data_IF_784793843772
#
_entry.id   IF_784793843772
#
_cell.length_a   1.000
_cell.length_b   1.000
_cell.length_c   1.000
_cell.angle_alpha   90.00
_cell.angle_beta   90.00
_cell.angle_gamma   90.00
#
_symmetry.space_group_name_H-M   'P 1'
#
loop_
_entity.id
_entity.type
_entity.pdbx_description
1 polymer ?
#
# COMPACT_ATOMS: atom_id res chain seq x y z
N UNK A 1 3.72 -9.89 11.16
CA UNK A 1 4.12 -11.45 11.26
C UNK A 1 3.12 -12.59 10.42
N UNK A 2 1.88 -12.16 10.78
CA UNK A 2 0.60 -13.16 11.19
C UNK A 2 0.12 -13.27 9.74
N UNK A 3 0.05 -12.24 8.74
CA UNK A 3 0.18 -12.84 7.38
C UNK A 3 0.80 -13.46 6.16
N UNK A 4 2.19 -13.57 6.96
CA UNK A 4 3.71 -13.98 6.47
C UNK A 4 3.46 -15.83 6.50
N UNK A 5 2.80 -15.90 7.55
CA UNK A 5 2.15 -17.33 8.85
C UNK A 5 0.88 -17.65 7.61
N UNK A 6 0.43 -16.71 7.81
CA UNK A 6 -1.26 -17.20 7.01
C UNK A 6 -0.62 -17.44 5.35
N UNK A 7 -0.33 -17.07 4.42
CA UNK A 7 0.34 -17.51 3.24
C UNK A 7 1.34 -18.16 3.14
N UNK A 8 1.99 -18.84 4.02
CA UNK A 8 2.36 -20.15 4.09
C UNK A 8 1.85 -20.69 4.56
N UNK A 9 0.89 -20.93 5.43
CA UNK A 9 -0.02 -22.00 5.61
C UNK A 9 -0.89 -22.19 4.55
N UNK A 10 -1.67 -21.34 3.67
CA UNK A 10 -2.23 -21.29 2.42
C UNK A 10 -1.58 -21.95 1.19
N UNK A 11 -0.21 -21.53 1.18
CA UNK A 11 0.68 -22.53 0.27
C UNK A 11 1.18 -24.49 0.53
N UNK A 12 1.33 -24.70 2.10
CA UNK A 12 1.46 -25.60 2.79
C UNK A 12 -0.06 -26.64 2.40
N UNK A 13 -0.90 -25.91 2.94
CA UNK A 13 -2.21 -26.99 2.95
C UNK A 13 -2.70 -27.31 1.42
N UNK A 14 -2.76 -26.50 0.27
CA UNK A 14 -2.76 -26.82 -1.08
C UNK A 14 -1.61 -28.08 -1.28
N UNK A 15 -0.28 -27.64 -1.24
CA UNK A 15 0.87 -29.11 -1.87
C UNK A 15 -0.30 -29.90 -1.27
N UNK A 16 -0.61 -30.41 0.56
CA UNK A 16 -0.97 -31.35 0.90
C UNK A 16 -2.43 -31.92 0.33
N UNK A 17 -3.07 -31.09 0.34
CA UNK A 17 -4.73 -31.35 -0.98
C UNK A 17 -4.12 -32.10 -1.98
N UNK A 18 -2.73 -31.58 -2.99
CA UNK A 18 -2.48 -31.88 -4.03
C UNK A 18 -2.24 -33.27 -3.84
N UNK A 19 -0.96 -33.50 -3.22
CA UNK A 19 -0.48 -35.02 -3.25
C UNK A 19 -1.41 -35.89 -2.35
N UNK A 20 -2.36 -36.04 -1.19
CA UNK A 20 -3.47 -36.55 -0.55
C UNK A 20 -4.45 -37.02 -1.88
N UNK A 21 -4.72 -36.46 -3.19
CA UNK A 21 -5.21 -36.30 -3.89
C UNK A 21 -4.71 -37.67 -4.70
N UNK A 22 -3.23 -37.42 -4.98
CA UNK A 22 -2.91 -38.44 -6.00
C UNK A 22 -2.12 -39.59 -5.14
N UNK A 23 -2.17 -39.45 -4.04
CA UNK A 23 -1.62 -40.65 -3.17
C UNK A 23 -2.66 -41.30 -3.06
N UNK A 24 -3.88 -41.11 -3.09
CA UNK A 24 -5.20 -41.80 -2.88
C UNK A 24 -5.84 -42.37 -4.08
N UNK A 25 -5.55 -41.92 -4.59
CA UNK A 25 -5.31 -42.60 -6.76
C UNK A 25 -4.30 -43.76 -6.57
N UNK A 26 -3.32 -43.34 -6.21
CA UNK A 26 -2.37 -44.80 -6.41
C UNK A 26 -2.86 -45.81 -5.48
N UNK A 27 -3.43 -45.70 -4.32
CA UNK A 27 -3.39 -46.44 -3.23
C UNK A 27 -5.07 -47.41 -3.73
N UNK A 28 -5.40 -46.78 -4.52
CA UNK A 28 -6.90 -46.76 -5.32
C UNK A 28 -6.30 -48.13 -6.63
N UNK A 29 -5.53 -47.64 -7.25
CA UNK A 29 -5.25 -48.64 -7.96
C UNK A 29 -4.42 -49.97 -7.80
N UNK A 30 -3.33 -49.70 -6.51
CA UNK A 30 -2.64 -51.01 -5.67
C UNK A 30 -3.88 -51.50 -5.15
N UNK A 31 -5.40 -51.78 -5.03
CA UNK A 31 -6.11 -51.88 -3.95
C UNK A 31 -5.90 -52.31 -2.50
N UNK A 32 -4.69 -51.30 -2.35
CA UNK A 32 -4.55 -51.44 -0.63
C UNK A 32 -5.88 -50.05 -0.13
N UNK A 33 -5.47 -50.11 1.49
CA UNK A 33 -6.33 -48.87 2.07
C UNK A 33 -6.36 -47.69 1.59
N UNK A 34 -7.70 -47.04 1.58
CA UNK A 34 -7.98 -45.57 0.87
C UNK A 34 -7.86 -44.91 2.27
N UNK A 35 -7.25 -43.71 1.80
CA UNK A 35 -7.50 -41.76 2.78
C UNK A 35 -9.06 -42.18 2.60
N UNK A 36 -9.62 -42.03 4.25
CA UNK A 36 -10.87 -41.78 3.90
C UNK A 36 -11.33 -40.47 3.79
N UNK A 37 -12.90 -40.27 2.68
CA UNK A 37 -13.36 -38.88 2.12
C UNK A 37 -13.27 -37.87 2.89
N UNK A 38 -13.75 -37.84 3.91
CA UNK A 38 -13.52 -36.85 5.08
C UNK A 38 -12.00 -36.39 5.45
N UNK A 39 -11.06 -36.74 5.15
CA UNK A 39 -9.75 -36.08 5.31
C UNK A 39 -9.43 -35.68 4.23
N UNK A 40 -9.71 -36.14 3.31
CA UNK A 40 -9.95 -35.26 1.88
C UNK A 40 -10.30 -33.88 1.91
N UNK A 41 -11.74 -34.01 2.28
CA UNK A 41 -12.73 -32.95 2.29
C UNK A 41 -12.11 -31.93 3.52
N UNK A 42 -11.80 -32.25 4.62
CA UNK A 42 -10.95 -31.58 5.58
C UNK A 42 -9.83 -30.77 5.64
N UNK A 43 -9.05 -31.53 4.62
CA UNK A 43 -8.29 -30.71 3.73
C UNK A 43 -8.79 -29.44 2.89
N UNK A 44 -9.33 -29.88 1.92
CA UNK A 44 -9.82 -28.62 1.08
C UNK A 44 -10.62 -27.55 1.86
N UNK A 45 -11.39 -28.14 2.91
CA UNK A 45 -12.52 -26.95 3.99
C UNK A 45 -11.25 -26.47 4.67
N UNK A 46 -10.23 -26.66 5.34
CA UNK A 46 -9.34 -26.14 6.14
C UNK A 46 -8.19 -24.53 4.29
N UNK A 47 -8.71 -24.47 3.59
CA UNK A 47 -8.42 -23.91 2.17
C UNK A 47 -7.29 -24.78 1.44
N UNK A 48 -6.86 -25.90 1.39
CA UNK A 48 -6.19 -26.86 0.53
C UNK A 48 -6.93 -27.00 -0.91
N UNK A 49 -8.47 -26.53 -0.77
CA UNK A 49 -9.38 -26.61 -1.94
C UNK A 49 -8.79 -26.75 -3.34
N UNK A 50 -7.78 -25.14 -3.75
CA UNK A 50 -7.55 -25.24 -4.83
C UNK A 50 -6.42 -26.42 -5.05
N UNK A 51 -5.53 -26.94 -4.14
CA UNK A 51 -4.33 -28.28 -4.60
C UNK A 51 -5.06 -29.22 -4.68
N UNK A 52 -6.60 -29.49 -3.77
CA UNK A 52 -7.49 -30.60 -4.19
C UNK A 52 -7.97 -30.48 -5.43
N UNK A 53 -8.00 -29.45 -5.76
CA UNK A 53 -8.97 -29.63 -6.94
C UNK A 53 -7.73 -29.64 -8.43
N UNK A 54 -7.00 -29.42 -8.33
CA UNK A 54 -5.65 -29.54 -9.63
C UNK A 54 -5.38 -30.94 -9.34
N UNK A 55 -4.93 -31.65 -7.92
CA UNK A 55 -5.01 -32.77 -7.97
C UNK A 55 -5.74 -33.58 -8.52
N UNK A 56 -6.89 -33.52 -8.35
CA UNK A 56 -8.23 -34.16 -9.19
C UNK A 56 -8.23 -34.36 -10.70
N UNK A 57 -7.62 -33.17 -11.25
CA UNK A 57 -7.85 -33.07 -12.07
C UNK A 57 -6.66 -33.93 -12.85
N UNK A 58 -5.09 -33.42 -12.38
CA UNK A 58 -4.53 -34.04 -13.10
C UNK A 58 -4.29 -35.40 -12.83
N UNK A 59 -4.68 -36.41 -11.12
CA UNK A 59 -4.62 -37.27 -11.47
C UNK A 59 -6.00 -38.20 -11.96
N UNK A 60 -6.77 -37.18 -12.64
CA UNK A 60 -8.05 -37.83 -12.86
C UNK A 60 -9.14 -38.80 -12.02
N UNK A 61 -8.95 -38.27 -10.72
CA UNK A 61 -9.34 -38.61 -9.44
C UNK A 61 -10.29 -38.41 -8.83
N UNK A 62 -11.24 -39.26 -7.91
CA UNK A 62 -12.77 -38.22 -7.51
C UNK A 62 -13.44 -37.29 -8.64
N UNK A 63 -13.17 -37.40 -9.96
CA UNK A 63 -13.55 -36.39 -10.69
C UNK A 63 -15.33 -36.82 -11.01
N UNK A 64 -15.80 -37.84 -11.17
CA UNK A 64 -16.91 -37.79 -10.93
C UNK A 64 -18.11 -38.51 -9.86
N UNK A 65 -16.71 -38.48 -8.14
CA UNK A 65 -17.75 -38.27 -7.35
C UNK A 65 -18.73 -36.92 -7.06
N UNK A 66 -20.17 -36.72 -6.88
CA UNK A 66 -20.71 -35.71 -6.47
C UNK A 66 -20.15 -34.71 -5.34
N UNK A 67 -19.57 -35.02 -4.50
CA UNK A 67 -19.67 -34.46 -2.67
C UNK A 67 -18.14 -34.03 -3.48
N UNK A 68 -16.87 -34.25 -4.32
CA UNK A 68 -15.65 -33.83 -4.75
C UNK A 68 -16.00 -33.12 -6.01
N UNK A 69 -16.88 -33.11 -6.70
CA UNK A 69 -17.15 -32.31 -8.50
C UNK A 69 -18.01 -31.17 -8.20
N UNK A 70 -18.58 -31.24 -6.91
CA UNK A 70 -19.00 -30.22 -6.38
C UNK A 70 -18.89 -29.05 -5.23
N UNK A 71 -18.35 -30.15 -4.08
CA UNK A 71 -17.83 -29.69 -3.03
C UNK A 71 -16.43 -28.75 -3.11
N UNK A 72 -15.81 -29.33 -3.21
CA UNK A 72 -14.49 -28.95 -3.72
C UNK A 72 -13.95 -27.12 -4.04
N UNK A 73 -15.14 -27.42 -5.74
CA UNK A 73 -14.95 -25.80 -6.03
C UNK A 73 -15.47 -24.77 -5.12
N UNK A 74 -17.17 -25.49 -4.56
CA UNK A 74 -17.48 -24.47 -3.87
C UNK A 74 -16.74 -24.18 -2.27
N UNK A 75 -15.79 -25.01 -1.81
CA UNK A 75 -14.85 -24.79 -0.61
C UNK A 75 -13.96 -23.93 -1.42
N UNK A 76 -13.41 -23.75 -2.75
CA UNK A 76 -12.71 -22.99 -3.25
C UNK A 76 -12.94 -21.46 -3.46
N UNK A 77 -13.96 -21.47 -3.47
CA UNK A 77 -15.07 -19.92 -4.06
C UNK A 77 -15.09 -19.45 -2.38
N UNK A 78 -15.86 -20.17 -1.47
CA UNK A 78 -15.66 -19.93 -0.35
C UNK A 78 -14.33 -19.37 0.20
N UNK A 79 -13.04 -19.63 -0.11
CA UNK A 79 -11.85 -19.58 0.93
C UNK A 79 -11.35 -18.31 0.17
N UNK A 80 -11.99 -17.99 -1.54
CA UNK A 80 -11.37 -16.89 -2.43
C UNK A 80 -12.36 -15.72 -1.95
N UNK A 81 -13.50 -16.06 -1.35
CA UNK A 81 -14.57 -14.97 -0.89
C UNK A 81 -14.25 -14.72 0.30
N UNK A 82 -13.48 -15.28 1.59
CA UNK A 82 -13.51 -15.29 2.56
C UNK A 82 -11.92 -14.65 2.86
N UNK A 83 -10.87 -14.53 1.36
CA UNK A 83 -9.87 -13.68 1.51
C UNK A 83 -10.27 -12.50 1.02
N UNK A 84 -11.15 -12.34 0.18
CA UNK A 84 -11.34 -10.98 -0.49
C UNK A 84 -11.87 -10.19 0.67
N UNK A 85 -12.60 -10.85 1.19
CA UNK A 85 -13.79 -9.88 2.13
C UNK A 85 -12.32 -9.84 3.60
N UNK A 86 -11.50 -10.32 4.18
CA UNK A 86 -10.60 -10.47 4.74
C UNK A 86 -9.40 -8.61 4.42
N UNK A 87 -9.21 -8.94 3.08
CA UNK A 87 -8.36 -8.02 2.71
C UNK A 87 -8.95 -6.36 2.36
N UNK A 88 -10.64 -5.97 2.10
CA UNK A 88 -11.67 -5.37 2.11
C UNK A 88 -11.47 -5.00 3.96
N UNK A 89 -11.76 -5.51 4.62
CA UNK A 89 -11.57 -5.04 6.41
C UNK A 89 -11.13 -5.01 6.82
N UNK A 90 -10.00 -5.70 6.84
CA UNK A 90 -8.88 -5.82 7.70
C UNK A 90 -7.58 -4.85 7.50
N UNK A 91 -7.82 -3.84 8.30
CA UNK A 91 -6.04 -2.60 7.85
C UNK A 91 -5.43 -3.44 9.31
N UNK A 92 -3.89 -3.36 8.14
CA UNK A 92 -2.82 -3.95 8.70
C UNK A 92 -1.93 -2.70 9.34
N UNK A 93 -0.91 -2.82 10.54
CA UNK A 93 -0.14 -2.12 10.52
C UNK A 93 1.36 -2.31 9.81
N UNK A 94 2.08 -2.26 8.85
CA UNK A 94 3.42 -2.15 8.74
C UNK A 94 4.77 -1.72 9.21
N UNK A 95 5.54 -2.39 10.11
CA UNK A 95 6.57 -1.46 10.75
C UNK A 95 7.85 -1.41 10.01
N UNK A 96 8.69 -0.27 9.55
CA UNK A 96 10.33 -0.55 9.52
C UNK A 96 10.62 0.26 9.83
N UNK A 97 12.20 -0.01 10.06
CA UNK A 97 12.56 1.02 10.67
C UNK A 97 14.16 1.27 9.28
N UNK A 98 14.32 2.48 9.58
CA UNK A 98 15.11 3.40 8.95
C UNK A 98 16.59 3.61 9.60
N UNK A 99 17.76 3.25 9.45
CA UNK A 99 18.69 4.01 9.67
C UNK A 99 19.88 4.99 9.24
N UNK A 100 20.11 6.06 9.38
CA UNK A 100 20.90 6.93 8.80
C UNK A 100 22.09 7.61 10.01
N UNK A 101 23.24 8.10 9.43
CA UNK A 101 24.11 8.69 9.80
C UNK A 101 23.89 10.03 10.63
N UNK A 102 22.96 10.70 9.05
CA UNK A 102 22.63 12.32 8.93
C UNK A 102 21.92 12.07 10.00
N UNK A 103 20.89 11.56 10.56
CA UNK A 103 19.49 12.00 11.64
C UNK A 103 21.11 12.29 13.03
N UNK A 104 20.79 13.79 13.54
CA UNK A 104 20.65 13.82 14.81
C UNK A 104 20.47 12.68 15.61
N UNK A 105 20.98 12.98 17.18
CA UNK A 105 20.72 12.21 18.08
C UNK A 105 19.25 12.19 18.79
N UNK A 106 18.85 14.07 18.92
CA UNK A 106 17.72 14.27 19.22
C UNK A 106 16.75 13.91 18.32
N UNK A 107 16.29 13.21 17.20
CA UNK A 107 15.64 12.51 16.51
C UNK A 107 15.81 10.86 16.89
N UNK A 108 16.87 10.72 17.14
CA UNK A 108 16.48 9.08 17.81
C UNK A 108 15.20 8.52 17.58
N UNK A 109 14.92 7.62 16.98
CA UNK A 109 13.16 6.73 17.34
C UNK A 109 12.56 7.62 16.95
N UNK A 110 12.68 8.93 16.15
CA UNK A 110 12.09 9.42 15.36
C UNK A 110 10.47 8.79 14.56
N UNK A 111 9.49 8.50 14.93
CA UNK A 111 8.54 7.44 14.19
C UNK A 111 7.43 9.01 13.36
N UNK A 112 7.50 8.02 12.35
CA UNK A 112 6.76 8.43 10.98
C UNK A 112 5.57 7.52 10.74
N UNK A 113 4.65 8.16 10.81
CA UNK A 113 3.03 6.98 10.52
C UNK A 113 2.55 7.87 8.79
N UNK A 114 2.72 6.74 7.47
CA UNK A 114 2.43 6.67 6.59
C UNK A 114 1.13 6.29 6.44
N UNK A 115 0.01 6.93 5.87
CA UNK A 115 -1.08 6.93 5.33
C UNK A 115 -1.18 7.61 3.71
N UNK A 116 -1.62 6.43 2.98
CA UNK A 116 -1.47 6.47 1.38
C UNK A 116 -3.27 6.22 0.93
N UNK A 117 -3.47 6.66 -0.13
CA UNK A 117 -4.04 5.70 -1.06
C UNK A 117 -5.57 5.60 -0.20
N UNK A 118 -6.04 6.81 0.35
CA UNK A 118 -7.22 5.94 1.10
C UNK A 118 -8.76 6.03 0.62
N UNK A 119 -8.44 7.12 -0.67
CA UNK A 119 -10.02 6.84 -2.07
C UNK A 119 -10.88 6.80 -0.95
N UNK A 120 -11.55 7.91 -0.09
CA UNK A 120 -12.40 8.42 0.19
C UNK A 120 -12.46 6.97 1.47
N UNK A 121 -12.82 7.73 2.81
CA UNK A 121 -13.30 7.45 4.24
C UNK A 121 -14.68 6.58 4.14
N UNK A 122 -15.06 5.65 3.96
CA UNK A 122 -16.08 5.14 2.92
C UNK A 122 -17.17 4.56 4.63
N UNK A 123 -16.55 4.41 5.58
CA UNK A 123 -17.27 3.78 6.75
C UNK A 123 -17.06 4.30 8.43
N UNK A 124 -17.59 4.81 8.52
CA UNK A 124 -17.11 4.66 10.21
C UNK A 124 -16.59 3.71 11.39
N UNK A 125 -16.40 2.28 10.31
CA UNK A 125 -15.75 1.24 10.69
C UNK A 125 -14.25 1.90 10.75
N UNK A 126 -14.24 2.00 9.04
CA UNK A 126 -12.75 2.32 8.72
C UNK A 126 -12.11 4.10 9.15
N UNK A 127 -13.01 4.80 9.43
CA UNK A 127 -12.56 5.44 10.29
C UNK A 127 -12.07 5.65 11.80
N UNK A 128 -12.73 4.72 12.70
CA UNK A 128 -12.25 4.47 13.76
C UNK A 128 -11.20 3.60 13.82
N UNK A 129 -10.83 2.64 12.96
CA UNK A 129 -10.13 1.54 13.04
C UNK A 129 -8.41 2.13 12.63
N UNK A 130 -8.56 3.23 11.37
CA UNK A 130 -7.62 4.07 11.26
C UNK A 130 -6.75 4.74 12.64
N UNK A 131 -7.79 5.64 12.96
CA UNK A 131 -7.27 6.58 13.99
C UNK A 131 -6.62 5.57 15.46
N UNK A 132 -7.98 4.47 15.56
CA UNK A 132 -7.15 3.58 16.34
C UNK A 132 -5.55 3.09 16.55
N UNK A 133 -5.66 2.49 15.26
CA UNK A 133 -4.04 2.36 14.69
C UNK A 133 -3.12 3.53 14.89
N UNK A 134 -3.18 4.41 13.93
CA UNK A 134 -2.29 5.84 13.81
C UNK A 134 -1.64 6.30 15.70
N UNK A 135 -2.88 5.97 16.63
CA UNK A 135 -2.69 6.41 17.50
C UNK A 135 -1.89 5.63 18.60
N UNK A 136 -2.29 4.11 17.82
CA UNK A 136 -1.45 3.26 18.38
C UNK A 136 0.46 3.42 18.05
N UNK A 137 0.83 3.93 17.08
CA UNK A 137 1.90 3.86 16.57
C UNK A 137 2.51 5.35 17.47
N UNK A 138 2.11 6.27 18.00
CA UNK A 138 2.13 7.41 18.37
C UNK A 138 3.38 8.20 17.93
N UNK A 139 3.09 8.42 16.80
CA UNK A 139 3.68 8.88 15.76
C UNK A 139 4.00 10.48 16.10
N UNK A 140 5.57 11.00 15.97
CA UNK A 140 6.09 12.09 15.49
C UNK A 140 5.63 12.93 14.53
N UNK A 141 5.60 12.60 13.18
CA UNK A 141 4.72 12.95 12.05
C UNK A 141 3.88 11.79 11.64
N UNK A 142 2.75 12.31 10.49
CA UNK A 142 1.78 11.55 9.92
C UNK A 142 2.28 12.80 8.52
N UNK A 143 2.24 11.26 7.69
CA UNK A 143 2.84 11.83 5.87
C UNK A 143 1.22 10.67 5.60
N UNK A 144 0.63 12.09 4.94
CA UNK A 144 -0.26 11.78 3.76
C UNK A 144 0.28 12.29 2.29
N UNK A 145 0.38 10.58 2.04
CA UNK A 145 1.41 10.71 0.41
C UNK A 145 0.35 10.43 -0.86
N UNK A 146 -0.73 11.07 -0.65
CA UNK A 146 -1.57 11.17 -2.11
C UNK A 146 -2.58 10.33 -1.99
N UNK A 147 -3.68 10.67 -3.02
CA UNK A 147 -4.84 9.96 -3.31
C UNK A 147 -6.15 9.70 -2.17
N UNK A 148 -5.78 10.66 -1.69
CA UNK A 148 -7.01 10.67 -0.17
C UNK A 148 -8.20 10.96 -0.90
N UNK A 149 -8.55 10.92 -1.74
CA UNK A 149 -9.97 11.19 -2.74
C UNK A 149 -10.12 10.02 -3.76
N UNK A 150 -11.21 10.31 -4.41
CA UNK A 150 -11.40 9.63 -5.54
C UNK A 150 -11.67 10.87 -6.72
N UNK A 151 -11.04 10.68 -7.90
CA UNK A 151 -11.18 11.37 -9.01
C UNK A 151 -12.88 11.67 -9.22
N UNK A 152 -13.15 12.28 -9.95
CA UNK A 152 -14.75 12.44 -10.51
C UNK A 152 -14.80 11.32 -11.83
N UNK A 153 -15.56 10.64 -11.56
CA UNK A 153 -16.32 9.56 -12.60
C UNK A 153 -15.81 8.21 -12.37
N UNK A 154 -14.56 8.15 -11.23
CA UNK A 154 -13.84 6.74 -10.47
C UNK A 154 -14.73 6.09 -9.77
N UNK A 155 -15.37 7.32 -8.78
CA UNK A 155 -16.27 6.51 -8.17
C UNK A 155 -17.52 6.03 -8.51
N UNK A 156 -17.90 5.08 -8.04
CA UNK A 156 -19.68 5.20 -8.50
C UNK A 156 -20.71 5.25 -6.93
N UNK A 157 -20.05 6.49 -6.21
CA UNK A 157 -20.75 6.91 -5.13
C UNK A 157 -21.59 8.17 -6.16
N UNK A 158 -22.48 8.54 -6.44
CA UNK A 158 -23.11 9.67 -6.86
C UNK A 158 -23.10 10.87 -6.00
N UNK A 159 -21.74 11.96 -5.89
CA UNK A 159 -21.25 12.52 -5.15
C UNK A 159 -20.29 12.04 -3.84
N UNK A 160 -18.86 12.39 -3.99
CA UNK A 160 -17.97 12.30 -3.00
C UNK A 160 -18.40 12.90 -2.12
N UNK A 161 -18.63 11.94 -0.64
CA UNK A 161 -18.76 12.84 0.65
C UNK A 161 -17.55 12.76 1.27
N UNK A 162 -16.95 13.65 0.95
CA UNK A 162 -15.33 13.86 1.58
C UNK A 162 -15.15 14.11 3.21
N UNK A 163 -16.47 14.35 3.78
CA UNK A 163 -16.51 14.63 5.45
C UNK A 163 -15.68 13.85 5.86
N UNK A 164 -15.83 12.91 5.76
CA UNK A 164 -15.39 11.68 6.69
C UNK A 164 -13.56 11.50 6.60
N UNK A 165 -13.01 11.79 5.28
CA UNK A 165 -11.84 12.15 4.87
C UNK A 165 -11.41 13.53 5.67
N UNK A 166 -12.15 14.79 5.25
CA UNK A 166 -11.75 15.75 6.13
C UNK A 166 -11.77 15.76 7.76
N UNK A 167 -12.77 15.26 8.12
CA UNK A 167 -13.05 14.60 9.75
C UNK A 167 -11.66 13.97 10.29
N UNK A 168 -11.43 12.52 9.04
CA UNK A 168 -10.30 11.81 9.47
C UNK A 168 -8.68 12.69 9.08
N UNK A 169 -8.63 13.28 8.46
CA UNK A 169 -7.96 14.67 8.54
C UNK A 169 -7.42 15.88 9.56
N UNK A 170 -8.17 15.65 9.92
CA UNK A 170 -8.41 16.62 11.59
C UNK A 170 -8.12 15.96 12.76
N UNK A 171 -8.38 15.01 12.71
CA UNK A 171 -7.78 14.27 14.04
C UNK A 171 -6.61 13.71 13.90
N UNK A 172 -6.56 13.31 12.77
CA UNK A 172 -4.51 12.98 12.37
C UNK A 172 -3.95 14.24 12.66
N UNK A 173 -4.46 15.32 12.23
CA UNK A 173 -3.39 16.87 12.55
C UNK A 173 -3.67 17.02 14.11
N UNK A 174 -4.87 17.06 14.80
CA UNK A 174 -4.59 16.65 16.26
C UNK A 174 -4.05 15.79 17.25
N UNK A 175 -3.02 14.24 16.54
CA UNK A 175 -2.58 13.68 17.05
C UNK A 175 -0.67 14.42 16.85
N UNK A 176 -0.45 14.58 15.37
CA UNK A 176 1.05 14.96 15.09
C UNK A 176 0.89 15.66 14.26
N UNK A 177 1.56 16.67 14.03
CA UNK A 177 2.60 17.56 12.55
C UNK A 177 1.79 16.35 11.41
N UNK A 178 0.66 16.91 10.63
CA UNK A 178 0.33 16.27 9.55
C UNK A 178 0.71 16.74 8.01
N UNK A 179 1.52 16.32 7.33
CA UNK A 179 1.88 16.74 5.81
C UNK A 179 1.22 15.55 5.34
N UNK A 180 0.56 16.91 3.78
CA UNK A 180 -0.03 16.19 2.55
C UNK A 180 0.59 16.47 1.75
N UNK A 181 0.45 15.66 -0.04
CA UNK A 181 1.01 15.98 -0.65
C UNK A 181 -0.22 15.52 -1.49
N UNK A 182 -0.66 15.85 -2.82
CA UNK A 182 -1.32 15.32 -4.29
C UNK A 182 -0.79 14.02 -4.84
N UNK A 183 -1.38 13.02 -4.85
CA UNK A 183 -1.56 11.94 -5.54
C UNK A 183 -2.47 12.64 -7.20
N UNK A 184 -2.33 11.38 -7.87
CA UNK A 184 -2.93 11.63 -9.26
C UNK A 184 -4.67 11.61 -9.38
N UNK A 185 -4.86 11.14 -8.07
CA UNK A 185 -6.76 11.18 -7.73
C UNK A 185 -7.22 12.88 -7.71
N UNK A 186 -6.29 13.66 -6.80
CA UNK A 186 -6.64 15.00 -6.71
C UNK A 186 -6.27 15.82 -7.82
N UNK A 187 -5.02 15.29 -8.68
CA UNK A 187 -4.62 16.06 -9.57
C UNK A 187 -6.00 16.45 -11.06
N UNK A 188 -6.50 15.15 -10.90
CA UNK A 188 -7.58 15.23 -11.81
C UNK A 188 -8.52 16.31 -11.51
N UNK A 189 -8.88 16.45 -9.80
CA UNK A 189 -9.85 17.18 -9.45
C UNK A 189 -9.99 18.59 -9.70
N UNK A 190 -8.56 19.40 -10.58
CA UNK A 190 -8.21 20.54 -10.57
C UNK A 190 -8.67 21.80 -11.68
N UNK A 191 -9.34 22.06 -11.56
CA UNK A 191 -9.11 22.92 -12.78
C UNK A 191 -8.39 24.41 -12.29
N UNK A 192 -8.51 24.92 -10.80
CA UNK A 192 -7.60 25.43 -9.76
C UNK A 192 -7.06 24.75 -8.86
N UNK A 193 -5.73 24.44 -8.66
CA UNK A 193 -5.94 23.88 -7.49
C UNK A 193 -5.68 24.65 -6.36
N UNK A 194 -5.67 25.96 -6.33
CA UNK A 194 -5.22 26.74 -5.08
C UNK A 194 -6.82 27.07 -4.59
N UNK A 195 -7.73 26.90 -5.55
CA UNK A 195 -9.34 27.09 -5.45
C UNK A 195 -10.16 25.43 -4.85
N UNK A 196 -9.07 24.17 -5.22
CA UNK A 196 -10.08 23.52 -4.87
C UNK A 196 -10.69 23.26 -3.28
N UNK A 197 -12.13 23.21 -2.95
CA UNK A 197 -12.47 22.92 -1.51
C UNK A 197 -12.47 21.85 -0.69
N UNK A 198 -11.77 20.85 -1.57
CA UNK A 198 -11.03 19.53 -0.26
C UNK A 198 -10.07 20.11 0.16
N UNK A 199 -9.24 20.47 -1.11
CA UNK A 199 -7.33 21.65 -0.63
C UNK A 199 -8.04 21.94 0.78
N UNK A 200 -8.75 23.07 0.51
CA UNK A 200 -9.39 24.46 1.55
C UNK A 200 -9.59 23.37 2.79
N UNK A 201 -10.72 22.26 2.91
CA UNK A 201 -10.89 21.93 4.04
C UNK A 201 -9.84 20.95 4.68
N UNK A 202 -9.10 20.57 3.76
CA UNK A 202 -7.99 19.65 4.66
C UNK A 202 -6.84 20.48 4.97
N UNK A 203 -6.95 22.06 4.87
CA UNK A 203 -5.69 23.03 5.27
C UNK A 203 -6.75 23.42 6.24
N UNK A 204 -7.55 23.94 6.60
CA UNK A 204 -8.65 24.60 7.86
C UNK A 204 -8.61 23.31 8.87
N UNK A 205 -8.69 21.57 8.48
CA UNK A 205 -8.34 20.96 9.52
C UNK A 205 -7.19 20.61 10.22
N UNK A 206 -5.95 21.41 9.73
CA UNK A 206 -4.48 21.66 10.23
C UNK A 206 -3.61 20.97 9.45
N UNK A 207 -4.20 20.07 8.57
CA UNK A 207 -3.01 19.39 7.54
C UNK A 207 -2.49 20.66 6.80
N UNK A 208 -1.04 20.34 6.45
CA UNK A 208 -0.41 21.41 5.83
C UNK A 208 -0.13 20.49 3.93
N UNK A 209 -0.12 21.23 3.56
CA UNK A 209 -0.24 20.59 2.19
C UNK A 209 1.64 21.06 1.90
N UNK A 210 2.21 20.17 1.26
CA UNK A 210 3.88 20.60 0.60
C UNK A 210 3.89 20.11 -0.38
N UNK A 211 2.86 20.42 -1.43
CA UNK A 211 2.99 20.77 -2.59
C UNK A 211 3.96 21.37 -3.36
N UNK A 212 5.40 20.75 -3.91
CA UNK A 212 6.79 21.47 -4.32
C UNK A 212 7.07 22.78 -3.28
N UNK A 213 7.15 21.90 -2.21
CA UNK A 213 7.64 22.98 -1.08
C UNK A 213 8.62 21.68 0.13
N UNK A 214 9.01 22.40 1.09
CA UNK A 214 9.73 21.68 1.94
C UNK A 214 9.66 22.97 3.45
N UNK A 215 9.40 22.11 4.12
CA UNK A 215 9.59 22.55 6.26
C UNK A 215 10.67 22.08 6.62
N UNK A 216 11.22 22.31 7.42
CA UNK A 216 12.03 22.20 8.37
C UNK A 216 11.50 21.88 9.95
N UNK A 217 11.39 20.75 10.00
CA UNK A 217 11.40 20.25 11.64
C UNK A 217 12.14 20.57 12.66
N UNK A 218 12.80 21.67 13.44
CA UNK A 218 13.07 21.68 14.86
C UNK A 218 12.93 21.34 16.21
N UNK A 219 13.75 20.27 16.54
CA UNK A 219 14.08 19.85 17.90
C UNK A 219 15.70 19.68 18.62
N UNK A 220 14.71 20.65 19.65
CA UNK A 220 16.35 21.12 20.76
C UNK A 220 17.53 21.69 19.65
N UNK A 221 17.09 22.22 19.00
CA UNK A 221 17.75 22.99 18.20
C UNK A 221 18.85 22.31 16.89
N UNK A 222 18.49 21.18 16.86
CA UNK A 222 19.18 20.49 15.41
C UNK A 222 17.41 20.18 14.73
N UNK A 223 17.62 19.77 13.12
CA UNK A 223 16.71 20.43 12.17
C UNK A 223 16.73 18.75 11.50
N UNK A 224 15.33 18.69 10.81
CA UNK A 224 14.93 16.83 10.15
C UNK A 224 14.27 17.94 8.63
N UNK A 225 14.77 17.40 7.44
CA UNK A 225 14.05 18.42 6.41
C UNK A 225 12.65 17.21 6.05
N UNK A 226 11.51 18.02 5.92
CA UNK A 226 10.29 17.21 5.47
C UNK A 226 10.06 18.04 3.58
N UNK A 227 10.06 17.71 2.53
CA UNK A 227 9.68 17.86 1.62
C UNK A 227 8.82 17.17 0.73
N UNK A 228 7.92 17.72 -0.12
CA UNK A 228 6.61 17.29 -0.40
C UNK A 228 6.28 17.73 -2.12
N UNK A 229 6.53 16.49 -3.24
CA UNK A 229 6.60 17.32 -4.20
C UNK A 229 4.82 16.56 -4.67
N UNK A 230 4.21 16.85 -5.64
CA UNK A 230 2.94 16.96 -6.20
C UNK A 230 3.29 15.82 -7.38
N UNK A 231 2.20 14.96 -7.66
CA UNK A 231 1.95 13.70 -8.60
C UNK A 231 2.55 14.47 -10.18
N UNK A 232 3.43 13.99 -10.36
CA UNK A 232 4.03 13.93 -12.08
C UNK A 232 2.68 14.13 -13.24
N UNK A 233 1.58 13.29 -13.23
CA UNK A 233 0.40 13.25 -14.42
C UNK A 233 -0.73 14.61 -14.48
N UNK A 234 0.17 15.55 -14.19
CA UNK A 234 -0.66 16.90 -14.10
C UNK A 234 -0.87 17.23 -15.49
N UNK A 235 -2.32 17.31 -15.57
CA UNK A 235 -3.19 17.81 -17.03
C UNK A 235 -3.07 19.59 -16.55
N UNK A 236 -3.02 19.97 -15.19
CA UNK A 236 -2.64 21.57 -15.03
C UNK A 236 -1.54 21.94 -15.75
N UNK A 237 -2.28 23.10 -16.17
CA UNK A 237 -1.24 24.15 -16.57
C UNK A 237 -0.59 24.93 -15.27
N UNK A 238 0.03 24.54 -14.91
CA UNK A 238 1.04 25.04 -14.32
C UNK A 238 2.26 26.17 -14.78
N UNK A 239 2.85 27.10 -15.14
CA UNK A 239 3.32 27.60 -15.87
C UNK A 239 4.60 27.07 -15.78
N UNK A 240 5.22 26.89 -14.59
CA UNK A 240 6.53 26.88 -14.40
C UNK A 240 6.72 25.37 -14.81
N UNK A 241 5.94 24.20 -14.67
CA UNK A 241 6.20 22.33 -14.90
C UNK A 241 5.73 22.12 -15.70
N UNK A 242 4.06 23.20 -16.96
CA UNK A 242 3.82 22.24 -18.00
C UNK A 242 5.02 22.58 -19.15
N UNK A 243 6.23 23.35 -19.40
CA UNK A 243 7.64 22.83 -19.98
C UNK A 243 8.03 21.43 -20.06
N UNK A 244 7.69 20.50 -18.98
CA UNK A 244 8.27 19.73 -18.96
C UNK A 244 7.32 18.40 -19.41
N UNK A 245 7.64 17.63 -20.76
CA UNK A 245 6.92 16.44 -21.41
C UNK A 245 6.88 15.57 -20.31
N UNK A 246 7.49 14.72 -19.54
CA UNK A 246 8.15 13.59 -19.34
C UNK A 246 8.09 13.51 -17.34
N UNK A 247 7.36 12.20 -16.68
CA UNK A 247 7.75 12.43 -15.43
C UNK A 247 9.04 12.54 -15.13
N UNK A 248 10.04 11.99 -15.36
CA UNK A 248 11.52 12.48 -14.66
C UNK A 248 11.60 14.11 -14.54
N UNK A 249 11.83 14.24 -15.88
CA UNK A 249 12.09 16.31 -16.11
C UNK A 249 11.30 16.93 -15.03
N UNK A 250 10.07 16.68 -14.79
CA UNK A 250 9.27 17.30 -13.69
C UNK A 250 9.73 17.53 -12.59
N UNK A 251 10.07 16.17 -12.11
CA UNK A 251 9.99 15.52 -10.70
C UNK A 251 12.00 16.02 -10.06
N UNK A 252 12.48 15.78 -11.24
CA UNK A 252 13.36 16.60 -11.54
C UNK A 252 13.62 18.28 -10.92
N UNK A 253 12.80 18.60 -11.62
CA UNK A 253 12.12 20.51 -11.71
C UNK A 253 11.67 20.85 -10.40
N UNK A 254 10.74 20.06 -9.80
CA UNK A 254 10.20 20.00 -8.65
C UNK A 254 11.06 19.93 -7.53
N UNK A 255 11.97 18.92 -7.43
CA UNK A 255 13.19 18.97 -6.29
C UNK A 255 14.37 19.60 -6.65
N UNK A 256 14.57 19.94 -7.55
CA UNK A 256 15.48 21.77 -7.73
C UNK A 256 14.48 22.50 -6.65
N UNK A 257 13.27 22.94 -7.09
CA UNK A 257 12.31 24.00 -6.37
C UNK A 257 12.16 23.32 -4.84
N UNK A 258 12.01 22.44 -4.69
CA UNK A 258 11.45 22.26 -2.96
C UNK A 258 12.58 22.11 -2.15
N UNK A 259 13.91 21.86 -2.23
CA UNK A 259 15.29 21.47 -1.99
C UNK A 259 16.14 22.58 -1.80
N UNK A 260 15.82 24.10 -3.00
CA UNK A 260 16.29 25.00 -2.96
C UNK A 260 16.66 25.60 -1.50
N UNK A 261 17.59 25.69 -1.02
CA UNK A 261 17.54 26.59 0.14
C UNK A 261 17.76 25.69 1.37
N UNK A 262 17.30 24.47 1.37
CA UNK A 262 17.65 23.43 2.32
C UNK A 262 18.88 23.30 2.75
N UNK A 263 19.33 23.23 3.65
CA UNK A 263 21.11 22.37 4.48
C UNK A 263 20.62 20.56 3.71
N UNK A 264 21.16 20.31 2.98
CA UNK A 264 21.80 19.04 2.75
C UNK A 264 22.65 17.82 3.34
N UNK A 265 23.14 18.39 4.50
CA UNK A 265 23.69 17.63 5.45
C UNK A 265 22.76 17.24 6.03
N UNK A 266 21.69 17.97 6.55
CA UNK A 266 20.12 17.12 7.58
C UNK A 266 19.99 16.33 6.95
N UNK A 267 18.99 15.32 7.45
CA UNK A 267 18.04 14.04 6.85
C UNK A 267 16.81 14.57 6.13
N UNK A 268 17.11 14.15 5.11
CA UNK A 268 16.39 14.96 4.52
C UNK A 268 15.01 13.53 4.56
N UNK A 269 13.48 14.17 4.44
CA UNK A 269 12.29 12.96 3.79
C UNK A 269 11.60 13.61 2.84
N UNK A 270 11.66 12.87 2.14
CA UNK A 270 10.72 13.79 0.84
C UNK A 270 9.59 12.34 0.76
N UNK A 271 8.26 13.60 0.43
CA UNK A 271 6.82 12.65 0.31
C UNK A 271 6.68 12.84 -1.41
N UNK A 272 6.55 11.32 -1.84
CA UNK A 272 6.20 11.35 -3.35
C UNK A 272 5.28 10.31 -3.61
N UNK A 273 4.55 10.51 -4.37
CA UNK A 273 3.30 9.50 -4.85
C UNK A 273 3.73 8.66 -5.48
N UNK A 274 4.56 8.46 -6.45
CA UNK A 274 5.12 8.05 -7.57
C UNK A 274 6.87 6.88 -6.83
N UNK A 275 6.43 5.79 -6.65
CA UNK A 275 7.63 4.78 -6.40
C UNK A 275 8.56 4.38 -7.61
N UNK A 276 8.20 4.37 -8.72
CA UNK A 276 8.73 3.82 -9.92
C UNK A 276 9.81 4.96 -10.04
N UNK A 277 9.90 6.35 -9.78
CA UNK A 277 10.79 7.77 -9.94
C UNK A 277 11.87 7.30 -9.11
N UNK A 278 12.29 6.19 -7.75
CA UNK A 278 13.23 5.92 -7.35
C UNK A 278 14.73 6.42 -7.37
N UNK A 279 15.11 6.19 -8.73
CA UNK A 279 16.22 6.85 -9.49
C UNK A 279 16.30 8.08 -9.65
N UNK A 280 15.58 8.61 -9.64
CA UNK A 280 15.22 10.01 -9.86
C UNK A 280 15.12 11.15 -8.53
N UNK A 281 14.58 10.19 -7.82
CA UNK A 281 14.94 10.81 -6.10
C UNK A 281 16.70 10.62 -5.51
N UNK A 282 16.93 9.56 -6.23
CA UNK A 282 18.33 9.04 -5.52
C UNK A 282 19.57 9.82 -6.24
N UNK A 283 18.99 10.84 -7.27
CA UNK A 283 20.03 11.83 -7.95
C UNK A 283 20.06 12.70 -7.27
N UNK A 284 19.36 13.14 -6.23
CA UNK A 284 19.22 14.68 -5.12
C UNK A 284 20.07 13.72 -3.71
N UNK A 285 20.09 14.84 -2.45
CA UNK A 285 20.41 14.68 -1.48
C UNK A 285 19.51 14.34 -0.91
N UNK A 286 18.86 13.06 -1.11
CA UNK A 286 17.29 12.54 -0.47
C UNK A 286 18.06 11.49 0.04
N UNK A 287 17.54 11.43 1.91
CA UNK A 287 17.62 9.67 2.87
C UNK A 287 16.76 9.05 2.40
N UNK A 288 15.12 9.25 2.45
CA UNK A 288 14.36 8.67 2.79
C UNK A 288 13.09 8.83 1.63
N UNK A 289 12.53 8.24 1.20
CA UNK A 289 11.25 8.60 0.09
C UNK A 289 10.05 7.98 1.06
N UNK A 290 8.65 8.77 1.27
CA UNK A 290 7.69 7.65 1.13
C UNK A 290 6.81 7.57 -0.18
N UNK A 291 6.25 6.51 -0.72
CA UNK A 291 5.40 6.96 -1.62
C UNK A 291 3.99 5.60 -1.50
N UNK A 292 2.95 5.65 -2.49
CA UNK A 292 2.15 5.08 -2.79
C UNK A 292 1.78 4.49 -3.96
N UNK A 293 0.78 5.19 -4.38
CA UNK A 293 0.63 4.82 -6.11
C UNK A 293 0.50 3.25 -6.76
N UNK A 294 1.15 2.22 -5.51
CA UNK A 294 1.15 1.10 -6.60
C UNK A 294 0.18 0.12 -5.65
N UNK A 295 -0.37 0.54 -5.03
CA UNK A 295 -1.72 -0.39 -4.19
C UNK A 295 -1.13 -1.90 -3.41
N UNK A 296 -0.14 -1.55 -3.20
CA UNK A 296 0.59 -3.25 -3.09
C UNK A 296 0.78 -4.28 -4.52
N UNK A 297 0.09 -3.93 -5.83
CA UNK A 297 0.28 -4.50 -6.89
C UNK A 297 -1.07 -5.31 -7.13
N UNK A 298 -2.15 -4.88 -6.57
CA UNK A 298 -4.03 -4.88 -6.57
C UNK A 298 -3.78 -6.10 -6.23
N UNK A 299 -3.43 -7.34 -6.84
CA UNK A 299 -3.46 -8.71 -6.80
C UNK A 299 -1.92 -9.21 -6.80
N UNK A 300 -1.73 -10.36 -4.82
CA UNK A 300 -0.41 -10.56 -4.59
C UNK A 300 -0.83 -12.13 -4.64
N UNK A 301 0.81 -12.84 -4.80
CA UNK A 301 1.09 -13.82 -3.97
C UNK A 301 1.07 -14.26 -2.51
N UNK A 302 0.35 -15.21 -2.38
CA UNK A 302 0.94 -15.34 -0.47
C UNK A 302 1.59 -15.07 0.11
N UNK A 303 3.09 -15.40 -0.28
CA UNK A 303 4.07 -15.02 -0.03
C UNK A 303 4.79 -14.29 -0.64
N UNK A 304 5.68 -13.52 -0.35
CA UNK A 304 6.93 -12.57 -1.44
C UNK A 304 6.28 -11.30 -0.78
N UNK A 305 6.58 -10.05 -2.09
CA UNK A 305 6.24 -8.64 -2.50
C UNK A 305 5.98 -8.69 -3.57
N UNK A 306 5.73 -9.87 -4.34
CA UNK A 306 5.26 -9.89 -6.22
C UNK A 306 3.81 -9.24 -5.96
N UNK A 307 3.00 -7.74 -6.55
CA UNK A 307 2.36 -7.74 -6.85
C UNK A 307 1.77 -7.91 -8.58
N UNK A 308 0.67 -8.27 -8.59
CA UNK A 308 0.23 -8.92 -10.34
C UNK A 308 0.26 -7.55 -11.22
N UNK A 309 0.19 -6.11 -10.85
CA UNK A 309 -0.40 -5.09 -11.68
C UNK A 309 -0.75 -3.41 -11.29
N UNK A 310 0.22 -3.07 -11.33
CA UNK A 310 0.17 -1.00 -10.58
C UNK A 310 0.43 -0.20 -11.61
N UNK A 311 -0.04 0.46 -11.60
CA UNK A 311 -0.17 1.97 -12.24
C UNK A 311 0.81 2.20 -12.67
N UNK A 312 1.62 2.78 -14.16
CA UNK A 312 3.12 3.37 -14.64
C UNK A 312 3.77 1.91 -15.20
N UNK A 313 3.69 0.88 -13.94
CA UNK A 313 4.36 -0.16 -13.78
C UNK A 313 4.00 -1.16 -14.78
N UNK A 314 2.77 -1.43 -14.73
CA UNK A 314 2.30 -2.46 -16.11
C UNK A 314 2.16 -4.16 -14.78
N UNK A 315 2.51 -5.05 -15.89
CA UNK A 315 2.72 -6.23 -15.22
C UNK A 315 3.66 -6.98 -14.70
N UNK A 316 3.89 -7.27 -13.20
CA UNK A 316 4.78 -7.67 -12.66
C UNK A 316 5.75 -6.41 -12.04
N UNK A 317 4.78 -5.36 -11.28
CA UNK A 317 5.65 -4.03 -10.57
C UNK A 317 6.55 -4.30 -9.93
N UNK A 318 7.97 -3.83 -10.23
CA UNK A 318 9.33 -3.71 -9.54
C UNK A 318 9.10 -3.18 -7.82
N UNK A 319 7.93 -1.96 -7.45
CA UNK A 319 7.74 -1.26 -6.53
C UNK A 319 6.11 -1.16 -6.67
N UNK A 320 6.20 -2.40 -5.02
CA UNK A 320 4.36 -2.58 -4.63
C UNK A 320 4.65 -1.88 -3.58
N UNK A 321 5.42 -2.84 -2.60
CA UNK A 321 5.06 -2.32 -1.27
C UNK A 321 6.47 -2.23 -0.47
N UNK A 322 6.60 -2.40 0.96
CA UNK A 322 7.92 -2.32 1.34
C UNK A 322 8.50 -1.09 1.40
N UNK A 323 10.25 -1.88 1.72
CA UNK A 323 11.35 -1.03 1.50
C UNK A 323 12.42 -1.20 -0.18
N UNK A 324 12.73 -0.23 -0.90
CA UNK A 324 13.79 -0.78 -1.91
C UNK A 324 14.55 0.48 -1.31
N UNK A 325 15.82 0.11 -1.82
CA UNK A 325 17.42 1.12 -1.54
C UNK A 325 17.38 0.80 -3.05
N UNK A 326 17.72 2.87 -3.61
CA UNK A 326 18.42 3.24 -4.77
C UNK A 326 19.72 2.63 -4.88
N UNK A 327 19.80 2.32 -6.37
CA UNK A 327 21.04 1.84 -6.78
C UNK A 327 22.60 2.25 -6.24
N UNK A 328 22.87 3.20 -6.22
CA UNK A 328 23.50 4.23 -5.70
C UNK A 328 23.87 3.83 -3.87
N UNK A 329 22.56 3.25 -3.33
CA UNK A 329 22.52 3.01 -1.76
C UNK A 329 22.05 4.08 -1.06
N UNK A 330 22.02 5.33 -1.85
CA UNK A 330 22.24 6.69 -1.12
C UNK A 330 20.41 6.91 -0.27
N UNK A 331 19.98 6.09 -0.97
CA UNK A 331 18.03 6.55 -1.39
C UNK A 331 17.82 5.33 -0.51
N UNK A 332 16.71 5.50 0.63
CA UNK A 332 15.90 4.38 0.77
C UNK A 332 14.17 4.70 0.65
N UNK A 333 13.55 3.91 -0.07
CA UNK A 333 11.64 4.43 -0.41
C UNK A 333 11.25 3.31 0.37
N UNK A 334 10.15 3.62 0.91
CA UNK A 334 9.25 2.75 1.33
C UNK A 334 8.07 2.99 0.58
N UNK A 335 7.06 2.02 0.01
CA UNK A 335 6.03 2.25 -0.41
C UNK A 335 5.09 1.44 -0.06
N UNK A 336 3.82 2.22 0.62
CA UNK A 336 2.79 1.80 1.25
C UNK A 336 2.05 0.97 0.40
N UNK A 337 0.85 0.00 0.47
CA UNK A 337 -0.11 -0.85 -0.50
C UNK A 337 -1.44 -0.28 0.14
N UNK A 338 -1.52 1.01 0.14
CA UNK A 338 -2.75 2.24 0.71
C UNK A 338 -3.62 1.71 1.14
N UNK A 339 -4.45 2.40 2.01
CA UNK A 339 -5.85 2.00 2.71
C UNK A 339 -7.01 1.62 1.72
N UNK A 340 -7.20 3.09 0.57
CA UNK A 340 -8.33 2.47 0.12
C UNK A 340 -8.30 1.11 -1.63
N UNK A 341 -9.19 1.55 -2.57
CA UNK A 341 -9.47 0.45 -3.55
C UNK A 341 -9.08 1.27 -4.89
N UNK A 342 -8.35 0.90 -5.60
CA UNK A 342 -8.14 1.64 -7.15
C UNK A 342 -9.51 1.35 -7.92
N UNK A 343 -9.30 1.83 -8.94
CA UNK A 343 -10.30 1.57 -10.44
C UNK A 343 -10.92 -0.29 -10.23
N UNK A 344 -10.15 -0.65 -9.42
CA UNK A 344 -10.35 -2.13 -9.52
C UNK A 344 -10.97 -2.53 -8.27
N UNK A 345 -12.24 -2.36 -7.71
CA UNK A 345 -12.56 -2.39 -6.36
C UNK A 345 -12.48 -4.12 -5.88
N UNK A 346 -11.27 -4.39 -5.87
CA UNK A 346 -10.62 -5.93 -5.53
C UNK A 346 -9.53 -5.84 -5.17
N UNK A 347 -9.15 -6.49 -3.80
CA UNK A 347 -7.79 -6.79 -3.55
C UNK A 347 -7.59 -8.47 -3.63
N UNK A 348 -6.81 -9.07 -3.32
CA UNK A 348 -6.22 -10.99 -3.12
C UNK A 348 -4.97 -10.66 -2.35
N UNK A 349 -4.80 -11.30 -1.11
CA UNK A 349 -3.60 -11.16 -0.49
C UNK A 349 -2.92 -10.13 -0.51
N UNK A 350 -3.65 -9.01 -0.30
CA UNK A 350 -3.21 -7.39 -0.47
C UNK A 350 -3.92 -6.56 0.47
N UNK A 351 -4.45 -6.93 2.01
CA UNK A 351 -4.71 -5.96 2.87
C UNK A 351 -3.81 -4.66 3.11
N UNK A 352 -5.40 -3.81 2.69
CA UNK A 352 -4.91 -2.33 3.21
C UNK A 352 -3.89 -2.04 4.51
N UNK A 353 -2.88 -1.41 4.62
CA UNK A 353 -2.25 -1.06 5.51
C UNK A 353 -2.13 0.38 6.10
N UNK A 354 -1.38 0.66 6.73
CA UNK A 354 -1.16 1.62 7.62
C UNK A 354 0.81 1.47 7.95
N UNK A 355 1.47 2.87 7.34
CA UNK A 355 2.99 2.18 7.61
C UNK A 355 3.37 3.12 8.54
N UNK A 356 4.03 2.42 9.33
CA UNK A 356 4.85 2.84 11.01
C UNK A 356 6.58 2.64 10.43
N UNK A 357 7.19 3.75 10.26
CA UNK A 357 8.32 3.78 9.96
C UNK A 357 9.02 4.64 11.59
N UNK A 358 10.24 4.19 12.10
CA UNK A 358 11.38 4.24 13.05
C UNK A 358 12.22 4.70 12.18
N UNK A 359 12.95 6.16 12.67
CA UNK A 359 14.03 6.58 11.93
C UNK A 359 15.27 6.43 13.28
N UNK A 360 16.26 5.92 13.01
CA UNK A 360 17.48 5.60 13.95
C UNK A 360 18.44 6.31 13.16
N UNK A 361 19.56 6.68 14.21
CA UNK A 361 20.89 7.32 13.95
C UNK A 361 22.07 6.01 14.18
#
# INVERSE_FOLDING_TARGET
MFYKIFGWYIILINVLGFFLMGRDKHLAKAHAWRIPERVLLSVAAAGGAFGSLLGMQIFRHKTKHRKFKVGVPLLLVLWIVLIMAGDHFLITTSRYKVTSEKLPEDFDGFTVVQLSDIHIVRSQFQYDEILRKVKKEKPDLIALTGDLVDAPGYSKSNGTNTELTVKLCGELAGIAPAYYIYGNHEMILLDDPEKNPFKVAVEEAGVKLLNVKAETIEKDGVTLNVCGLQDPSILYKDPVLSQYNDNKSRIEAELDIALAGLDTDNFTLVLSHRPELLDVYAEYPVDLVLSGHAHGGQFRLPVGRCGLIAPNQGWLPKYTSGTYRSSNGGTEMIVSRGLGESEIPVRFFNMPEIVSITIKR
#
